data_IF_898455377151
#
_entry.id   IF_898455377151
#
_cell.length_a   1.000
_cell.length_b   1.000
_cell.length_c   1.000
_cell.angle_alpha   90.00
_cell.angle_beta   90.00
_cell.angle_gamma   90.00
#
_symmetry.space_group_name_H-M   'P 1'
#
loop_
_entity.id
_entity.type
_entity.pdbx_description
1 polymer ?
#
# COMPACT_ATOMS: atom_id res chain seq x y z
N UNK A 1 -12.31 -14.37 15.58
CA UNK A 1 -11.08 -13.47 15.07
C UNK A 1 -10.01 -14.05 14.58
N UNK A 2 -9.96 -13.78 13.08
CA UNK A 2 -9.23 -14.50 12.22
C UNK A 2 -7.69 -13.77 12.71
N UNK A 3 -6.96 -15.28 13.02
CA UNK A 3 -5.23 -14.89 13.33
C UNK A 3 -4.66 -14.88 12.16
N UNK A 4 -4.54 -13.28 11.88
CA UNK A 4 -3.50 -12.96 10.95
C UNK A 4 -2.19 -13.09 11.46
N UNK A 5 -1.33 -14.22 10.63
CA UNK A 5 0.22 -13.97 10.82
C UNK A 5 0.61 -12.84 10.02
N UNK A 6 1.75 -12.48 10.69
CA UNK A 6 2.81 -11.05 10.16
C UNK A 6 3.13 -12.01 8.80
N UNK A 7 2.58 -10.30 7.98
CA UNK A 7 3.47 -10.82 6.76
C UNK A 7 4.72 -10.55 6.76
N UNK A 8 5.74 -11.56 5.77
CA UNK A 8 7.12 -11.42 5.67
C UNK A 8 7.38 -11.25 4.12
N UNK A 9 8.04 -10.01 4.21
CA UNK A 9 8.14 -9.95 2.33
C UNK A 9 8.85 -11.24 1.93
N UNK A 10 8.51 -11.22 0.45
CA UNK A 10 8.97 -12.28 -0.56
C UNK A 10 9.92 -12.07 -1.10
N UNK A 11 10.92 -12.74 -1.40
CA UNK A 11 11.95 -12.37 -2.66
C UNK A 11 11.39 -11.95 -3.96
N UNK A 12 10.23 -12.80 -4.37
CA UNK A 12 9.29 -12.89 -5.69
C UNK A 12 8.48 -12.02 -5.35
N UNK A 13 8.49 -10.23 -4.59
CA UNK A 13 7.84 -9.16 -4.81
C UNK A 13 8.89 -8.26 -5.41
N UNK A 14 10.34 -8.64 -5.19
CA UNK A 14 11.52 -8.04 -5.78
C UNK A 14 11.32 -7.34 -7.20
N UNK A 15 10.83 -5.39 -7.28
CA UNK A 15 11.10 -5.43 -9.01
C UNK A 15 12.29 -5.67 -9.21
N UNK A 16 13.63 -5.88 -8.40
CA UNK A 16 14.82 -5.43 -8.84
C UNK A 16 15.25 -4.20 -8.70
N UNK A 17 14.92 -3.38 -8.30
CA UNK A 17 15.00 -1.67 -8.29
C UNK A 17 14.64 -1.51 -6.83
N UNK A 18 15.82 -0.82 -6.01
CA UNK A 18 16.29 -1.10 -4.78
C UNK A 18 15.71 -0.18 -4.21
N UNK A 19 15.12 1.38 -4.99
CA UNK A 19 14.29 2.13 -4.49
C UNK A 19 12.89 1.86 -4.33
N UNK A 20 12.59 1.40 -5.00
CA UNK A 20 11.27 0.80 -5.33
C UNK A 20 11.18 -0.47 -4.50
N UNK A 21 11.94 -2.02 -4.25
CA UNK A 21 11.61 -2.53 -2.92
C UNK A 21 11.70 -2.20 -1.48
N UNK A 22 12.59 -0.87 -1.12
CA UNK A 22 12.69 -0.50 0.01
C UNK A 22 11.64 0.11 0.23
N UNK A 23 10.77 0.79 -0.60
CA UNK A 23 9.61 1.25 -0.28
C UNK A 23 8.19 0.25 -0.07
N UNK A 24 8.10 -0.97 -1.36
CA UNK A 24 7.48 -1.58 -0.60
C UNK A 24 7.28 -2.23 0.51
N UNK A 25 8.89 -2.46 0.90
CA UNK A 25 8.75 -3.25 2.30
C UNK A 25 8.44 -2.56 3.66
N UNK A 26 8.40 -0.98 3.40
CA UNK A 26 8.02 0.19 4.06
C UNK A 26 6.73 -0.13 4.12
N UNK A 27 6.08 -0.30 3.42
CA UNK A 27 4.46 -0.36 3.42
C UNK A 27 4.18 -1.16 3.97
N UNK A 28 4.77 -2.20 3.58
CA UNK A 28 4.26 -3.65 4.33
C UNK A 28 4.21 -3.44 5.45
N UNK A 29 5.46 -3.00 6.18
CA UNK A 29 6.10 -2.85 7.85
C UNK A 29 5.07 -2.37 8.30
N UNK A 30 4.74 -0.70 7.95
CA UNK A 30 3.24 -0.16 8.42
C UNK A 30 2.58 -1.03 8.37
N UNK A 31 1.96 -1.53 7.68
CA UNK A 31 0.87 -2.42 7.34
C UNK A 31 0.86 -3.19 9.16
N UNK A 32 2.01 -4.50 8.87
CA UNK A 32 1.81 -4.72 9.65
C UNK A 32 2.57 -4.18 11.43
N UNK A 33 2.20 -3.36 11.46
CA UNK A 33 2.57 -2.36 12.80
C UNK A 33 1.43 -2.26 12.95
N UNK A 34 0.24 -1.81 11.92
CA UNK A 34 -1.11 -1.29 12.48
C UNK A 34 -1.88 -2.84 12.87
N UNK A 35 -1.62 -3.64 12.31
CA UNK A 35 -2.25 -5.04 12.52
C UNK A 35 -1.89 -5.58 13.67
N UNK A 36 -0.51 -5.43 13.98
CA UNK A 36 -0.08 -5.90 15.81
C UNK A 36 -0.58 -5.22 16.67
N UNK A 37 -0.64 -3.50 16.69
CA UNK A 37 -0.32 -2.80 17.76
C UNK A 37 -2.11 -2.22 17.52
N UNK A 38 -2.94 -2.61 17.08
CA UNK A 38 -4.18 -2.35 17.34
C UNK A 38 -5.08 -3.23 18.18
N UNK A 39 -5.38 -2.29 19.24
CA UNK A 39 -6.11 -3.23 20.36
C UNK A 39 -7.59 -2.47 20.11
N UNK A 40 -8.72 -2.77 19.43
CA UNK A 40 -9.64 -2.57 19.15
C UNK A 40 -10.66 -1.46 19.70
N UNK A 41 -10.51 -2.14 21.50
CA UNK A 41 -11.06 -1.50 22.57
C UNK A 41 -10.41 -0.25 22.88
N UNK A 42 -9.48 0.34 22.78
CA UNK A 42 -8.32 1.46 23.31
C UNK A 42 -7.94 1.95 22.43
N UNK A 43 -7.99 1.74 21.04
CA UNK A 43 -6.88 2.70 20.15
C UNK A 43 -7.11 3.06 18.91
N UNK A 44 -8.47 3.30 19.19
CA UNK A 44 -8.91 4.44 17.99
C UNK A 44 -7.77 5.81 17.27
N UNK A 45 -7.68 6.88 18.41
CA UNK A 45 -6.94 7.68 18.07
C UNK A 45 -5.36 7.62 17.53
N UNK A 46 -4.82 6.50 17.97
CA UNK A 46 -3.96 5.57 17.26
C UNK A 46 -3.85 4.64 16.00
N UNK A 47 -5.05 4.42 15.96
CA UNK A 47 -5.39 3.58 14.09
C UNK A 47 -5.69 4.47 13.25
N UNK A 48 -6.28 6.07 13.62
CA UNK A 48 -6.25 6.96 12.45
C UNK A 48 -4.83 7.41 12.19
N UNK A 49 -3.84 7.83 13.45
CA UNK A 49 -3.02 8.19 13.22
C UNK A 49 -1.77 7.42 12.45
N UNK A 50 -2.10 6.19 12.50
CA UNK A 50 -1.40 4.93 11.46
C UNK A 50 -2.09 4.86 10.05
N UNK A 51 -3.05 5.41 9.64
CA UNK A 51 -3.69 5.27 8.76
C UNK A 51 -3.28 6.95 8.00
N UNK A 52 -3.32 7.81 8.63
CA UNK A 52 -2.59 8.78 8.31
C UNK A 52 -1.12 8.95 7.45
N UNK A 53 -0.28 8.38 8.42
CA UNK A 53 0.89 7.98 8.03
C UNK A 53 1.04 7.30 7.04
N UNK A 54 0.37 6.04 7.05
CA UNK A 54 0.43 4.80 5.96
C UNK A 54 -0.42 5.52 4.22
N UNK A 55 -1.50 6.67 4.74
CA UNK A 55 -1.30 7.09 3.32
C UNK A 55 -0.42 8.55 2.67
N UNK A 56 0.19 8.77 3.77
CA UNK A 56 1.03 9.93 3.60
C UNK A 56 2.33 8.99 2.58
N UNK A 57 2.95 8.06 3.05
CA UNK A 57 3.77 7.33 2.31
C UNK A 57 3.14 6.33 1.39
N UNK A 58 2.06 6.63 1.08
CA UNK A 58 1.78 5.71 -0.16
C UNK A 58 1.91 6.74 -1.07
N UNK A 59 1.60 8.01 -0.81
CA UNK A 59 1.62 8.81 -1.48
C UNK A 59 2.82 9.28 -1.98
N UNK A 60 4.27 9.25 -1.14
CA UNK A 60 5.00 9.76 -1.24
C UNK A 60 5.86 8.35 -2.86
N UNK A 61 5.40 7.08 -2.04
CA UNK A 61 5.81 6.07 -3.10
C UNK A 61 5.32 6.06 -4.28
N UNK A 62 3.72 6.37 -4.46
CA UNK A 62 3.44 6.06 -5.85
C UNK A 62 3.59 7.74 -6.54
N UNK A 63 4.36 8.80 -5.95
CA UNK A 63 4.83 10.13 -6.76
C UNK A 63 6.24 9.54 -7.09
N UNK A 64 6.84 8.94 -6.66
CA UNK A 64 8.26 7.97 -7.08
C UNK A 64 8.54 7.19 -8.21
N UNK A 65 7.51 6.20 -7.86
CA UNK A 65 7.00 5.44 -8.99
C UNK A 65 6.44 6.01 -10.75
N UNK A 66 5.43 7.14 -9.79
CA UNK A 66 4.92 7.58 -11.62
C UNK A 66 6.00 8.94 -12.23
N UNK A 67 7.23 9.41 -11.53
CA UNK A 67 8.00 10.51 -11.90
C UNK A 67 8.96 9.62 -12.32
N UNK A 68 9.54 7.90 -12.15
CA UNK A 68 10.17 7.55 -12.57
C UNK A 68 9.56 6.13 -13.83
N UNK A 69 8.71 6.22 -14.21
CA UNK A 69 7.47 6.04 -15.37
C UNK A 69 7.24 6.93 -16.12
N UNK A 70 7.19 8.30 -16.03
CA UNK A 70 7.17 9.31 -16.38
C UNK A 70 8.54 9.84 -17.59
N UNK A 71 9.40 10.07 -16.63
CA UNK A 71 10.93 10.25 -17.28
C UNK A 71 11.39 9.18 -18.29
N UNK A 72 11.07 8.03 -18.08
CA UNK A 72 11.48 6.69 -18.84
C UNK A 72 10.40 6.80 -20.43
N UNK A 73 9.36 7.34 -19.84
CA UNK A 73 7.84 7.06 -21.06
C UNK A 73 7.73 5.67 -21.14
N UNK A 74 7.17 5.16 -19.93
CA UNK A 74 6.36 3.94 -19.69
C UNK A 74 4.91 4.30 -20.28
N UNK A 75 4.91 3.31 -21.56
CA UNK A 75 3.03 3.52 -22.30
C UNK A 75 2.22 3.59 -21.31
N UNK A 76 1.99 2.21 -20.09
CA UNK A 76 1.01 2.20 -19.21
C UNK A 76 0.58 2.91 -18.17
N UNK A 77 1.60 4.26 -17.66
CA UNK A 77 1.81 5.49 -16.91
C UNK A 77 0.42 5.69 -16.19
N UNK A 78 -0.95 5.91 -17.69
CA UNK A 78 -1.84 6.77 -17.18
C UNK A 78 -2.75 5.99 -16.62
N UNK A 79 -2.73 4.45 -16.44
CA UNK A 79 -3.71 2.96 -16.24
C UNK A 79 -2.95 3.07 -14.73
N UNK A 80 -1.53 3.30 -14.66
CA UNK A 80 -0.89 3.07 -13.56
C UNK A 80 -1.25 3.86 -12.53
N UNK A 81 -1.51 5.59 -12.61
CA UNK A 81 -1.83 6.32 -12.24
C UNK A 81 -3.30 6.74 -11.60
N UNK A 82 -4.31 5.75 -12.71
CA UNK A 82 -5.84 5.52 -12.05
C UNK A 82 -5.73 4.63 -11.01
N UNK A 83 -4.74 3.33 -11.19
CA UNK A 83 -4.70 2.53 -9.89
C UNK A 83 -4.52 3.33 -8.88
N UNK A 84 -3.59 4.05 -8.66
CA UNK A 84 -3.14 4.99 -7.57
C UNK A 84 -4.22 5.73 -6.71
N UNK A 85 -4.97 6.47 -8.01
CA UNK A 85 -6.35 7.31 -6.94
C UNK A 85 -7.18 6.50 -6.90
N UNK A 86 -7.84 5.01 -7.34
CA UNK A 86 -8.41 4.34 -6.68
C UNK A 86 -8.14 3.80 -5.51
N UNK A 87 -6.79 3.51 -4.93
CA UNK A 87 -6.64 3.12 -3.82
C UNK A 87 -6.43 4.37 -2.86
N UNK A 88 -6.68 5.44 -3.07
CA UNK A 88 -7.02 6.77 -1.90
C UNK A 88 -8.25 6.49 -1.94
N UNK A 89 -9.31 6.41 -3.16
CA UNK A 89 -10.78 6.18 -3.14
C UNK A 89 -11.44 5.57 -1.94
N UNK A 90 -10.61 4.07 -2.16
CA UNK A 90 -11.19 3.12 -1.30
C UNK A 90 -10.83 3.30 0.10
N UNK A 91 -9.65 3.93 0.61
CA UNK A 91 -9.24 4.04 2.00
C UNK A 91 -10.01 5.42 1.86
N UNK A 92 -10.49 6.01 1.44
CA UNK A 92 -11.59 7.36 1.65
C UNK A 92 -13.16 6.75 2.30
N UNK A 93 -13.56 5.58 1.43
CA UNK A 93 -14.82 5.35 1.73
C UNK A 93 -14.71 3.87 3.00
N UNK A 94 -13.48 3.62 3.37
CA UNK A 94 -13.07 2.65 4.15
C UNK A 94 -13.02 3.51 5.80
N UNK A 95 -12.56 4.64 5.68
CA UNK A 95 -12.47 5.61 6.79
C UNK A 95 -13.79 5.96 7.00
N UNK A 96 -14.51 6.20 6.02
CA UNK A 96 -16.31 6.74 6.14
C UNK A 96 -16.96 6.02 6.77
N UNK A 97 -16.85 4.78 6.32
CA UNK A 97 -17.45 3.30 6.92
C UNK A 97 -17.49 3.20 8.82
N UNK A 98 -15.64 3.31 8.73
CA UNK A 98 -15.22 3.43 10.30
C UNK A 98 -15.53 4.36 11.09
N UNK A 99 -16.35 5.60 10.50
CA UNK A 99 -16.74 6.41 11.23
C UNK A 99 -18.10 6.64 11.86
N UNK A 100 -18.69 5.94 11.06
CA UNK A 100 -20.33 5.57 10.87
C UNK A 100 -20.71 4.11 11.33
N UNK A 101 -19.59 3.44 11.09
CA UNK A 101 -20.14 1.82 12.22
C UNK A 101 -20.34 2.25 13.89
N UNK A 102 -21.09 1.43 14.40
CA UNK A 102 -20.60 1.20 16.11
C UNK A 102 -20.11 0.13 16.21
N UNK A 103 -19.62 -0.57 15.06
CA UNK A 103 -18.36 -1.73 15.81
C UNK A 103 -16.96 -1.14 14.54
N UNK A 104 -16.40 -0.19 15.52
CA UNK A 104 -14.96 0.02 14.82
C UNK A 104 -14.33 -0.90 14.37
N UNK A 105 -13.90 -1.71 14.93
CA UNK A 105 -12.96 -3.22 15.03
C UNK A 105 -13.33 -3.93 13.56
N UNK A 106 -14.68 -3.86 12.93
CA UNK A 106 -14.61 -4.84 11.64
C UNK A 106 -14.20 -3.61 10.61
N UNK A 107 -14.42 -2.39 10.96
CA UNK A 107 -14.41 -1.37 9.98
C UNK A 107 -12.67 -1.34 9.85
N UNK A 108 -11.93 -1.36 10.57
CA UNK A 108 -10.61 -1.70 10.88
C UNK A 108 -9.93 -2.49 10.31
N UNK A 109 -10.60 -3.94 10.40
CA UNK A 109 -10.12 -5.10 10.20
C UNK A 109 -10.35 -5.10 8.87
N UNK A 110 -11.52 -4.65 7.80
CA UNK A 110 -11.52 -5.21 6.44
C UNK A 110 -10.95 -3.89 5.93
N UNK A 111 -10.54 -2.68 6.57
CA UNK A 111 -9.67 -1.76 5.68
C UNK A 111 -7.90 -1.90 6.09
N UNK A 112 -7.88 -3.44 6.96
CA UNK A 112 -6.23 -3.85 6.85
C UNK A 112 -6.36 -4.68 5.95
N UNK A 113 -7.25 -5.58 6.01
CA UNK A 113 -7.24 -6.62 5.12
C UNK A 113 -7.21 -5.99 3.04
N UNK A 114 -8.07 -5.28 3.05
CA UNK A 114 -8.10 -4.55 2.09
C UNK A 114 -6.51 -4.01 1.43
N UNK A 115 -6.04 -2.46 2.17
CA UNK A 115 -4.13 -2.64 2.21
C UNK A 115 -4.07 -3.57 2.08
N UNK A 116 -3.90 -4.39 2.64
CA UNK A 116 -2.99 -5.88 2.42
C UNK A 116 -2.44 -6.46 0.76
N UNK A 117 -4.33 -6.92 0.90
CA UNK A 117 -4.60 -7.52 -0.64
C UNK A 117 -4.12 -6.61 -1.34
N UNK A 118 -4.65 -5.30 -1.40
CA UNK A 118 -4.08 -4.44 -2.53
C UNK A 118 -2.43 -4.39 -2.82
N UNK A 119 -1.81 -4.09 -1.48
CA UNK A 119 -0.36 -3.87 -1.61
C UNK A 119 -0.02 -5.16 -2.55
N UNK A 120 -0.01 -6.31 -2.26
CA UNK A 120 0.37 -7.79 -2.79
C UNK A 120 0.00 -7.79 -3.95
N UNK A 121 -0.73 -7.63 -4.34
CA UNK A 121 -1.91 -7.88 -5.76
C UNK A 121 -1.48 -6.91 -6.48
N UNK A 122 -1.26 -5.61 -6.38
CA UNK A 122 -0.30 -4.31 -6.93
C UNK A 122 0.84 -4.45 -7.10
N UNK A 123 1.53 -4.86 -6.04
CA UNK A 123 3.30 -5.54 -6.62
C UNK A 123 2.68 -6.07 -7.57
N UNK A 124 2.80 -7.31 -7.51
CA UNK A 124 2.49 -8.70 -8.43
C UNK A 124 2.17 -8.35 -9.61
N UNK A 125 1.20 -7.40 -9.85
CA UNK A 125 0.09 -7.54 -11.45
C UNK A 125 0.50 -6.80 -11.94
N UNK A 126 1.07 -5.15 -11.50
CA UNK A 126 0.90 -3.99 -11.72
C UNK A 126 2.54 -3.65 -12.00
N UNK A 127 3.24 -3.28 -11.02
CA UNK A 127 4.81 -3.21 -10.31
C UNK A 127 5.55 -3.81 -11.30
N UNK A 128 5.62 -5.54 -10.66
CA UNK A 128 6.32 -6.06 -12.09
C UNK A 128 6.32 -6.07 -13.30
N UNK A 129 5.44 -5.37 -14.42
CA UNK A 129 5.16 -4.93 -15.27
C UNK A 129 6.58 -3.66 -15.57
N UNK A 130 6.22 -2.78 -14.79
CA UNK A 130 6.93 -1.81 -15.28
C UNK A 130 8.76 -2.20 -14.49
N UNK A 131 9.19 -3.33 -13.99
CA UNK A 131 10.63 -3.30 -13.79
C UNK A 131 11.17 -3.67 -15.12
N UNK A 132 10.94 -4.29 -16.25
CA UNK A 132 12.23 -4.51 -16.93
C UNK A 132 12.18 -3.43 -17.78
N UNK A 133 11.29 -2.46 -18.21
CA UNK A 133 11.18 -1.17 -18.62
C UNK A 133 12.40 -0.47 -18.06
N UNK A 134 12.09 0.02 -16.21
CA UNK A 134 12.74 0.58 -15.96
C UNK A 134 14.26 0.32 -15.68
N UNK A 135 14.64 -0.90 -15.32
CA UNK A 135 15.92 -1.51 -15.21
C UNK A 135 16.58 -1.36 -16.32
N UNK A 136 15.97 -1.41 -18.00
CA UNK A 136 16.40 -1.29 -19.24
C UNK A 136 16.97 0.07 -19.14
N UNK A 137 16.15 1.22 -18.76
CA UNK A 137 16.68 2.42 -18.63
C UNK A 137 17.45 2.97 -17.43
N UNK A 138 18.23 1.95 -17.10
CA UNK A 138 19.36 2.38 -16.09
C UNK A 138 18.63 2.63 -14.34
N UNK A 139 17.60 2.42 -14.45
CA UNK A 139 17.05 2.92 -12.87
C UNK A 139 17.30 1.55 -11.95
N UNK A 140 17.88 2.23 -10.71
CA UNK A 140 18.21 0.96 -9.52
C UNK A 140 17.39 1.34 -8.40
#
# INVERSE_FOLDING_TARGET
>A
MVQFEKLVWKTDWNTGIDSIDQQHQKLLMAINVLHRQFDPSTDRPQAERLFDALEAYARIHFEHEEKLLYQTKYADLANHRTQHQDFFSEIKIHREQAKADSELNDAIADMLAYLLDWLISHILEVDMKYSPHLLKAGVK
#
